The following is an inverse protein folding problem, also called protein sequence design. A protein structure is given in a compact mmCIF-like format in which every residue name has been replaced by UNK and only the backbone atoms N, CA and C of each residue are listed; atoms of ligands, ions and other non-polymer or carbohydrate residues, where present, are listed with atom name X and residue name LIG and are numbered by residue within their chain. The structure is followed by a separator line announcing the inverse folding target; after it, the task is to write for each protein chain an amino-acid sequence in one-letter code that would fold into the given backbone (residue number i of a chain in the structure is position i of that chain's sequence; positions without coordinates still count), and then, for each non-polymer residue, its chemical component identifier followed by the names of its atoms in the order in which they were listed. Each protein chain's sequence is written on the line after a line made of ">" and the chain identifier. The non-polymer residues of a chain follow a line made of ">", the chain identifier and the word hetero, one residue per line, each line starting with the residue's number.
data_IF_065498721459
#
_entry.id   IF_065498721459
#
_cell.length_a   1.000
_cell.length_b   1.000
_cell.length_c   1.000
_cell.angle_alpha   90.00
_cell.angle_beta   90.00
_cell.angle_gamma   90.00
#
_symmetry.space_group_name_H-M   'P 1'
#
loop_
_entity.id
_entity.type
_entity.pdbx_description
1 polymer ?
#
# COMPACT_ATOMS: atom_id res chain seq x y z
N UNK A 1 -19.94 13.73 -25.30
CA UNK A 1 -19.71 12.67 -25.15
C UNK A 1 -18.09 11.99 -24.30
N UNK A 2 -17.97 10.84 -23.64
CA UNK A 2 -16.57 11.08 -22.62
C UNK A 2 -15.71 10.03 -23.97
N UNK A 3 -14.70 10.59 -24.50
CA UNK A 3 -14.40 10.46 -25.20
C UNK A 3 -12.96 9.30 -24.98
N UNK A 4 -13.05 8.19 -25.80
CA UNK A 4 -12.54 7.07 -25.35
C UNK A 4 -10.68 6.85 -24.95
N UNK A 5 -10.60 7.75 -25.85
CA UNK A 5 -9.14 8.19 -24.93
C UNK A 5 -8.60 8.93 -23.59
N UNK A 6 -9.77 9.66 -23.28
CA UNK A 6 -9.78 10.09 -21.79
C UNK A 6 -10.31 8.91 -21.03
N UNK A 7 -11.02 7.83 -21.03
CA UNK A 7 -11.38 6.44 -20.62
C UNK A 7 -9.76 5.71 -20.39
N UNK A 8 -9.16 5.55 -21.68
CA UNK A 8 -8.55 4.71 -21.55
C UNK A 8 -6.85 5.45 -20.87
N UNK A 9 -7.03 6.84 -21.00
CA UNK A 9 -5.59 7.64 -20.15
C UNK A 9 -6.23 7.17 -18.33
N UNK A 10 -7.47 7.27 -17.66
CA UNK A 10 -7.96 6.64 -16.40
C UNK A 10 -7.75 5.57 -16.16
N UNK A 11 -8.10 4.67 -16.76
CA UNK A 11 -7.66 3.19 -16.67
C UNK A 11 -6.37 3.19 -16.45
N UNK A 12 -5.52 3.31 -17.35
CA UNK A 12 -4.22 3.06 -17.31
C UNK A 12 -3.36 3.71 -15.95
N UNK A 13 -3.89 5.10 -15.52
CA UNK A 13 -3.55 5.57 -14.64
C UNK A 13 -3.92 4.88 -13.11
N UNK A 14 -5.41 4.07 -13.23
CA UNK A 14 -6.01 3.66 -11.95
C UNK A 14 -5.20 2.08 -12.19
N UNK A 15 -5.06 1.69 -13.09
CA UNK A 15 -4.06 0.27 -12.74
C UNK A 15 -2.26 0.15 -12.85
N UNK A 16 -1.72 1.25 -12.84
CA UNK A 16 -0.29 1.75 -12.65
C UNK A 16 -0.17 1.67 -11.61
N UNK A 17 -1.35 2.55 -10.77
CA UNK A 17 -1.28 3.06 -9.16
C UNK A 17 -1.92 1.57 -8.55
N UNK A 18 -2.62 0.56 -8.79
CA UNK A 18 -3.04 -0.02 -8.18
C UNK A 18 -1.76 -1.09 -8.41
N UNK A 19 -1.18 -1.40 -9.10
CA UNK A 19 -0.19 -2.27 -9.26
C UNK A 19 1.11 -2.03 -8.11
N UNK A 20 1.51 -0.59 -8.08
CA UNK A 20 2.27 0.25 -7.22
C UNK A 20 1.80 0.19 -5.77
N UNK A 21 0.43 -0.36 -5.33
CA UNK A 21 -0.25 -0.56 -4.24
C UNK A 21 0.15 -1.88 -3.76
N UNK A 22 0.07 -3.00 -4.29
CA UNK A 22 0.38 -4.03 -4.38
C UNK A 22 1.89 -4.36 -3.99
N UNK A 23 2.56 -3.63 -5.21
CA UNK A 23 4.06 -4.16 -4.70
C UNK A 23 4.66 -3.54 -2.91
N UNK A 24 3.96 -1.96 -3.03
CA UNK A 24 4.12 -1.67 -1.40
C UNK A 24 4.06 -2.68 -0.45
N UNK A 25 3.30 -3.37 -0.67
CA UNK A 25 2.12 -4.13 0.18
C UNK A 25 3.36 -5.81 0.02
N UNK A 26 3.76 -5.80 -0.73
CA UNK A 26 4.90 -6.98 -1.35
C UNK A 26 3.66 -7.99 -1.92
N UNK A 27 2.93 -7.97 -2.45
CA UNK A 27 1.61 -8.95 -2.55
C UNK A 27 0.81 -8.76 -4.02
N UNK A 28 0.55 -9.57 -4.14
CA UNK A 28 0.31 -9.83 -6.44
C UNK A 28 -1.14 -9.56 -6.08
N UNK A 29 -1.97 -8.74 -7.20
CA UNK A 29 -3.22 -8.46 -7.25
C UNK A 29 -3.85 -10.15 -7.48
N UNK A 30 -3.62 -10.62 -7.91
CA UNK A 30 -4.07 -12.25 -7.60
C UNK A 30 -3.74 -12.67 -6.19
N UNK A 31 -3.70 -12.40 -5.25
CA UNK A 31 -3.81 -12.61 -3.79
C UNK A 31 -5.08 -12.75 -3.33
N UNK A 32 -5.26 -13.61 -2.33
CA UNK A 32 -6.75 -13.38 -1.63
C UNK A 32 -6.54 -12.68 -0.48
N UNK A 33 -7.73 -11.74 -0.40
CA UNK A 33 -7.89 -10.71 0.68
C UNK A 33 -7.55 -11.38 2.35
N UNK A 34 -7.36 -12.58 2.33
CA UNK A 34 -6.71 -12.90 3.76
C UNK A 34 -4.93 -12.78 3.83
N UNK A 35 -4.89 -12.91 2.70
CA UNK A 35 -3.07 -12.90 2.20
C UNK A 35 -2.59 -11.31 2.05
N UNK A 36 -3.35 -10.92 1.87
CA UNK A 36 -3.11 -9.29 1.52
C UNK A 36 -2.94 -8.55 2.68
N UNK A 37 -4.31 -9.05 3.80
CA UNK A 37 -4.38 -8.49 5.21
C UNK A 37 -3.24 -8.93 6.06
N UNK A 38 -2.69 -10.16 5.98
CA UNK A 38 -1.58 -10.65 6.47
C UNK A 38 -0.43 -10.21 5.86
N UNK A 39 0.14 -9.72 5.07
CA UNK A 39 1.53 -9.13 4.82
C UNK A 39 1.21 -7.62 5.19
N UNK A 40 0.03 -6.59 4.57
CA UNK A 40 -0.49 -5.47 5.55
C UNK A 40 0.34 -5.37 6.85
N UNK A 41 -0.29 -6.40 7.97
CA UNK A 41 -0.22 -6.42 9.51
C UNK A 41 1.42 -6.95 9.48
N UNK A 42 2.08 -7.45 8.95
CA UNK A 42 3.52 -7.89 9.06
C UNK A 42 4.06 -6.40 8.79
N UNK A 43 4.18 -5.79 7.24
CA UNK A 43 4.81 -4.84 7.34
C UNK A 43 4.51 -3.29 8.28
N UNK A 44 3.19 -3.41 8.95
CA UNK A 44 2.52 -2.40 9.79
C UNK A 44 3.69 -3.01 11.18
N UNK A 45 3.58 -4.31 11.69
CA UNK A 45 4.39 -4.49 12.87
C UNK A 45 5.67 -4.42 12.37
N UNK A 46 6.33 -4.08 11.39
CA UNK A 46 7.98 -4.15 10.69
C UNK A 46 8.41 -2.54 10.98
N UNK A 47 7.16 -1.82 10.41
CA UNK A 47 7.81 -0.28 10.59
C UNK A 47 6.81 0.66 11.50
N UNK A 48 6.05 -0.38 12.29
CA UNK A 48 5.14 0.59 13.15
C UNK A 48 5.95 1.79 14.28
N UNK A 49 6.21 2.83 14.41
CA UNK A 49 6.92 3.76 14.82
C UNK A 49 7.36 3.54 16.41
N UNK A 50 6.12 3.05 17.61
CA UNK A 50 6.29 2.53 18.63
C UNK A 50 7.38 1.50 18.84
N UNK A 51 7.69 0.88 17.74
CA UNK A 51 8.58 -0.52 17.92
C UNK A 51 10.20 0.09 17.31
N UNK A 52 10.11 0.79 16.23
CA UNK A 52 11.02 1.46 16.01
C UNK A 52 11.62 2.41 17.09
N UNK A 53 10.88 3.22 17.70
CA UNK A 53 11.21 4.15 18.62
C UNK A 53 11.93 3.02 20.31
N UNK A 54 11.24 1.74 20.62
CA UNK A 54 11.84 0.87 21.31
C UNK A 54 13.52 0.11 20.59
N UNK A 55 13.50 0.34 19.83
CA UNK A 55 14.64 -0.27 19.38
C UNK A 55 16.14 0.66 19.40
N UNK A 56 15.95 2.35 19.32
CA UNK A 56 16.54 3.41 19.47
C UNK A 56 17.69 3.79 18.65
N UNK A 57 16.64 3.56 17.01
CA UNK A 57 17.05 4.04 16.05
C UNK A 57 17.63 5.14 15.57
N UNK A 58 18.04 5.56 14.69
CA UNK A 58 17.99 6.73 14.13
C UNK A 58 17.37 7.53 13.78
N UNK A 59 16.99 8.89 13.75
CA UNK A 59 16.01 9.99 13.38
C UNK A 59 15.68 9.42 11.81
N UNK A 60 16.77 9.54 11.52
CA UNK A 60 16.56 9.19 9.75
C UNK A 60 15.88 7.67 9.54
N UNK A 61 16.05 7.05 10.28
CA UNK A 61 14.93 5.46 10.17
C UNK A 61 13.77 5.60 11.18
N UNK A 62 13.86 6.52 11.62
CA UNK A 62 12.16 7.02 12.33
C UNK A 62 11.32 7.81 11.21
N UNK A 63 11.57 8.64 10.40
CA UNK A 63 11.36 9.86 8.96
C UNK A 63 11.27 8.78 8.27
N UNK A 64 11.81 7.36 7.95
CA UNK A 64 11.69 6.18 6.79
C UNK A 64 10.79 5.26 7.18
N UNK A 65 10.68 5.12 8.11
CA UNK A 65 9.77 4.12 9.10
C UNK A 65 8.10 4.61 9.06
N UNK A 66 8.17 6.03 9.66
CA UNK A 66 6.79 7.05 9.26
C UNK A 66 6.36 7.07 7.70
N UNK A 67 7.30 7.25 7.00
CA UNK A 67 6.92 7.04 5.20
C UNK A 67 6.50 6.05 5.23
N UNK A 68 7.58 5.30 5.05
CA UNK A 68 6.95 3.58 4.86
C UNK A 68 5.72 2.99 5.36
N UNK A 69 5.45 3.47 6.54
CA UNK A 69 4.07 3.14 7.30
C UNK A 69 2.80 3.97 6.50
N UNK A 70 3.09 5.18 6.08
CA UNK A 70 1.71 5.57 5.50
C UNK A 70 2.03 4.93 4.02
N UNK A 71 3.04 4.85 3.86
CA UNK A 71 2.51 4.18 2.33
C UNK A 71 2.05 2.84 2.29
N UNK A 72 1.98 1.67 3.27
CA UNK A 72 1.09 0.62 3.43
C UNK A 72 -0.13 1.00 4.02
N UNK A 73 -0.25 2.09 4.55
CA UNK A 73 -1.96 2.37 5.13
C UNK A 73 -2.52 2.91 3.68
N UNK A 74 -1.66 3.30 3.06
CA UNK A 74 -2.48 4.01 1.81
C UNK A 74 -2.63 3.24 0.85
N UNK A 75 -1.90 2.38 0.61
CA UNK A 75 -1.68 1.48 -0.14
C UNK A 75 -2.50 0.24 0.02
N UNK A 76 -2.84 -0.27 1.24
CA UNK A 76 -3.83 -0.96 1.68
C UNK A 76 -5.24 -0.37 1.37
N UNK A 77 -5.88 0.98 1.76
CA UNK A 77 -6.96 1.41 1.24
C UNK A 77 -7.29 1.36 0.03
N UNK A 78 -6.18 1.88 -0.89
CA UNK A 78 -6.68 1.65 -2.38
C UNK A 78 -6.79 0.12 -2.75
N UNK A 79 -6.43 -1.06 -2.31
CA UNK A 79 -6.16 -2.29 -2.75
C UNK A 79 -7.48 -2.61 -2.19
N UNK A 80 -8.13 -2.10 -0.78
CA UNK A 80 -9.52 -2.60 -0.22
C UNK A 80 -10.72 -1.19 -1.50
N UNK A 81 -10.27 -0.34 -1.88
CA UNK A 81 -11.91 0.54 -2.25
C UNK A 81 -11.46 -0.40 -4.06
N UNK A 82 -10.10 -0.66 -4.63
CA UNK A 82 -10.37 -1.45 -5.58
C UNK A 82 -11.13 -2.67 -6.03
N UNK A 83 -10.86 -3.60 -4.55
CA UNK A 83 -11.78 -4.63 -4.65
C UNK A 83 -12.86 -4.98 -4.01
N UNK A 84 -13.99 -3.20 -3.73
CA UNK A 84 -14.80 -3.34 -3.53
C UNK A 84 -15.61 -4.03 -1.86
N UNK A 85 -14.62 -4.37 -1.43
CA UNK A 85 -14.65 -5.38 0.29
C UNK A 85 -13.70 -5.42 0.96
N UNK A 86 -13.46 -5.41 2.04
CA UNK A 86 -13.12 -5.79 3.40
C UNK A 86 -13.15 -5.01 4.32
#
# INVERSE_FOLDING_TARGET
>A
GFDDAEFARLKSRYVQNTQKHYAVLGCSPKDSSDEIKRHYRKLVSEYHPDKIASKGLPEEFMTFAHEKFRQIQEAYEAVKKERGVI
#
